data_IF_421698697474
#
_entry.id   IF_421698697474
#
_cell.length_a   1.000
_cell.length_b   1.000
_cell.length_c   1.000
_cell.angle_alpha   90.00
_cell.angle_beta   90.00
_cell.angle_gamma   90.00
#
_symmetry.space_group_name_H-M   'P 1'
#
loop_
_entity.id
_entity.type
_entity.pdbx_description
1 polymer ?
#
# COMPACT_ATOMS: atom_id res chain seq x y z
N UNK A 1 -53.88 62.03 -60.56
CA UNK A 1 -52.93 62.01 -59.04
C UNK A 1 -53.35 60.79 -58.54
N UNK A 2 -52.23 59.69 -59.11
CA UNK A 2 -52.57 58.44 -58.44
C UNK A 2 -51.36 58.03 -57.38
N UNK A 3 -52.22 57.43 -56.21
CA UNK A 3 -51.45 57.27 -55.31
C UNK A 3 -51.25 55.64 -55.42
N UNK A 4 -49.43 55.24 -55.39
CA UNK A 4 -49.44 53.54 -55.30
C UNK A 4 -49.36 53.78 -54.00
N UNK A 5 -50.12 52.27 -53.49
CA UNK A 5 -49.86 51.47 -52.11
C UNK A 5 -49.04 50.32 -52.04
N UNK A 6 -48.18 50.38 -51.21
CA UNK A 6 -47.01 49.64 -51.37
C UNK A 6 -47.30 48.68 -50.05
N UNK A 7 -47.69 47.03 -50.52
CA UNK A 7 -47.91 46.51 -49.73
C UNK A 7 -46.11 46.01 -49.04
N UNK A 8 -45.71 45.85 -47.48
CA UNK A 8 -44.92 44.95 -47.53
C UNK A 8 -45.08 44.01 -46.78
N UNK A 9 -44.51 43.04 -46.95
CA UNK A 9 -44.15 41.10 -46.60
C UNK A 9 -43.36 41.20 -45.53
N UNK A 10 -44.15 41.30 -44.44
CA UNK A 10 -42.78 40.95 -43.58
C UNK A 10 -42.84 39.30 -43.34
N UNK A 11 -41.65 38.64 -43.76
CA UNK A 11 -41.03 37.29 -43.11
C UNK A 11 -40.73 36.95 -42.06
N UNK A 12 -41.66 36.64 -41.21
CA UNK A 12 -41.61 36.35 -39.78
C UNK A 12 -39.98 34.79 -40.19
N UNK A 13 -38.95 35.21 -39.55
CA UNK A 13 -37.73 34.36 -38.89
C UNK A 13 -38.06 33.86 -37.60
N UNK A 14 -38.59 32.55 -37.16
CA UNK A 14 -38.62 31.82 -36.47
C UNK A 14 -37.41 31.44 -36.31
N UNK A 15 -36.84 31.94 -35.07
CA UNK A 15 -35.26 31.37 -34.75
C UNK A 15 -35.77 30.41 -33.25
N UNK A 16 -35.45 29.14 -34.04
CA UNK A 16 -35.45 28.06 -32.96
C UNK A 16 -34.23 27.86 -32.21
N UNK A 17 -33.82 28.89 -31.10
CA UNK A 17 -32.89 28.67 -29.73
C UNK A 17 -32.72 27.05 -29.36
N UNK A 18 -32.11 26.31 -29.75
CA UNK A 18 -31.68 25.18 -29.12
C UNK A 18 -30.90 25.18 -27.74
N UNK A 19 -31.88 25.60 -26.33
CA UNK A 19 -30.84 25.76 -25.32
C UNK A 19 -30.09 24.15 -25.33
N UNK A 20 -28.89 24.20 -25.46
CA UNK A 20 -27.83 22.79 -24.68
C UNK A 20 -27.82 22.95 -23.31
N UNK A 21 -28.97 22.16 -22.28
CA UNK A 21 -28.56 21.63 -21.56
C UNK A 21 -27.03 21.43 -21.53
N UNK A 22 -26.07 21.29 -21.22
CA UNK A 22 -24.70 21.59 -20.54
C UNK A 22 -25.09 20.29 -18.93
N UNK A 23 -24.82 19.12 -19.42
CA UNK A 23 -25.08 17.96 -18.42
C UNK A 23 -23.48 18.42 -18.11
N UNK A 24 -23.59 18.84 -16.44
CA UNK A 24 -21.93 19.06 -16.02
C UNK A 24 -21.80 18.01 -15.16
N UNK A 25 -21.12 16.89 -16.06
CA UNK A 25 -20.90 16.04 -15.17
C UNK A 25 -19.53 16.54 -14.01
N UNK A 26 -20.77 16.34 -12.88
CA UNK A 26 -20.13 17.03 -11.92
C UNK A 26 -18.75 15.68 -11.12
N UNK A 27 -17.27 15.86 -11.74
CA UNK A 27 -16.15 14.98 -11.44
C UNK A 27 -16.56 14.90 -10.11
N UNK A 28 -17.12 13.77 -9.09
CA UNK A 28 -17.04 13.70 -8.19
C UNK A 28 -15.68 14.22 -7.45
N UNK A 29 -15.31 15.06 -6.96
CA UNK A 29 -14.24 14.88 -6.44
C UNK A 29 -13.92 14.28 -5.34
N UNK A 30 -12.97 13.21 -5.29
CA UNK A 30 -12.66 11.96 -4.56
C UNK A 30 -11.79 12.96 -3.51
N UNK A 31 -12.65 12.88 -2.14
CA UNK A 31 -11.83 13.31 -1.28
C UNK A 31 -11.22 12.22 -0.34
N UNK A 32 -9.89 12.70 -0.12
CA UNK A 32 -9.22 11.91 0.66
C UNK A 32 -9.20 12.13 1.59
N UNK A 33 -9.53 10.97 2.92
CA UNK A 33 -9.72 11.16 4.00
C UNK A 33 -8.16 10.38 4.81
N UNK A 34 -8.04 11.87 5.15
CA UNK A 34 -6.50 11.85 6.16
C UNK A 34 -7.02 10.78 7.50
N UNK A 35 -5.79 9.62 7.39
CA UNK A 35 -5.80 8.50 9.07
C UNK A 35 -4.89 9.05 9.92
N UNK A 36 -3.74 9.63 9.53
CA UNK A 36 -3.44 9.89 10.40
C UNK A 36 -3.85 11.40 11.24
N UNK A 37 -3.82 11.59 12.58
CA UNK A 37 -3.77 12.50 13.42
C UNK A 37 -3.36 12.23 15.21
N UNK A 38 -3.28 13.47 15.64
CA UNK A 38 -1.74 13.49 16.55
C UNK A 38 -2.46 12.33 17.38
N UNK A 39 -3.51 12.03 17.51
CA UNK A 39 -3.86 10.89 18.70
C UNK A 39 -4.30 9.58 18.18
N UNK A 40 -3.48 8.93 16.86
CA UNK A 40 -3.37 8.27 16.48
C UNK A 40 -4.98 7.20 16.76
N UNK A 41 -6.03 8.19 16.87
CA UNK A 41 -7.80 7.39 17.07
C UNK A 41 -8.52 6.52 16.06
N UNK A 42 -7.36 6.44 15.13
CA UNK A 42 -7.83 5.66 14.08
C UNK A 42 -7.09 3.99 14.18
N UNK A 43 -6.35 3.82 15.06
CA UNK A 43 -5.00 2.27 14.87
C UNK A 43 -5.43 2.38 16.14
N UNK A 44 -4.50 0.86 16.27
CA UNK A 44 -3.92 0.06 17.22
C UNK A 44 -2.63 0.14 17.09
N UNK A 45 -1.85 -0.09 18.42
CA UNK A 45 -0.66 -0.34 18.07
C UNK A 45 -0.45 -1.71 18.76
N UNK A 46 0.52 -2.74 18.30
CA UNK A 46 1.03 -3.74 18.58
C UNK A 46 2.25 -3.81 18.77
N UNK A 47 2.88 -4.45 19.81
CA UNK A 47 4.49 -4.51 20.02
C UNK A 47 4.95 -6.15 19.92
N UNK A 48 5.91 -6.11 19.41
CA UNK A 48 6.21 -7.57 19.37
C UNK A 48 7.11 -8.10 20.17
N UNK A 49 8.03 -9.22 20.50
CA UNK A 49 9.35 -9.49 21.59
C UNK A 49 10.28 -8.20 21.21
N UNK A 50 10.89 -7.65 21.95
CA UNK A 50 12.21 -6.82 22.26
C UNK A 50 12.97 -7.75 21.93
N UNK A 51 14.33 -7.11 20.91
CA UNK A 51 15.61 -7.19 20.64
C UNK A 51 16.11 -8.07 22.61
N UNK A 52 16.99 -8.81 22.97
CA UNK A 52 17.61 -8.70 23.84
C UNK A 52 18.39 -8.17 24.26
N UNK A 53 19.07 -6.82 23.20
CA UNK A 53 20.01 -5.33 23.34
C UNK A 53 19.11 -4.49 23.94
N UNK A 54 17.73 -4.02 23.41
CA UNK A 54 16.75 -3.16 24.10
C UNK A 54 15.93 -3.60 25.36
N UNK A 55 16.88 -2.92 25.92
CA UNK A 55 16.24 -2.80 27.92
C UNK A 55 14.21 -1.85 27.73
N UNK A 56 13.96 -2.86 28.16
CA UNK A 56 12.35 -2.38 28.28
C UNK A 56 11.92 -2.28 29.33
N UNK A 57 11.56 -1.45 29.57
CA UNK A 57 10.94 -1.22 31.48
C UNK A 57 9.70 -1.95 31.45
N UNK A 58 9.92 -3.32 32.74
CA UNK A 58 8.86 -4.07 33.40
C UNK A 58 8.97 -5.35 32.29
N UNK A 59 9.85 -5.53 31.26
CA UNK A 59 9.73 -6.52 30.14
C UNK A 59 10.98 -7.43 30.96
N UNK A 60 11.11 -8.99 31.00
CA UNK A 60 11.59 -9.84 31.36
C UNK A 60 12.07 -11.15 30.02
N UNK A 61 12.75 -11.23 29.16
CA UNK A 61 13.40 -12.48 28.75
C UNK A 61 13.05 -13.67 29.33
N UNK A 62 12.24 -14.81 28.52
CA UNK A 62 12.31 -15.97 28.80
C UNK A 62 13.69 -16.83 28.85
N UNK A 63 13.99 -17.77 29.79
CA UNK A 63 15.10 -18.48 29.77
C UNK A 63 15.53 -19.36 28.11
N UNK A 64 14.28 -19.40 28.01
CA UNK A 64 14.18 -19.93 26.06
C UNK A 64 13.34 -19.08 25.29
N UNK A 65 14.32 -18.24 24.27
CA UNK A 65 13.54 -16.97 23.61
C UNK A 65 12.60 -17.60 23.07
N UNK A 66 12.60 -18.74 22.72
CA UNK A 66 11.62 -18.91 22.07
C UNK A 66 9.56 -18.87 22.54
N UNK A 67 10.39 -18.72 23.89
CA UNK A 67 8.87 -18.66 24.90
C UNK A 67 8.77 -17.21 25.29
N UNK A 68 9.23 -16.28 24.43
CA UNK A 68 9.51 -14.68 24.60
C UNK A 68 7.90 -14.58 24.19
N UNK A 69 6.86 -13.78 24.75
CA UNK A 69 5.99 -13.29 24.40
C UNK A 69 6.05 -11.66 24.03
N UNK A 70 5.26 -11.36 23.25
CA UNK A 70 4.99 -10.14 22.67
C UNK A 70 4.42 -8.93 24.11
N UNK A 71 5.10 -7.58 23.57
CA UNK A 71 4.38 -6.57 24.63
C UNK A 71 2.94 -6.79 24.43
N UNK A 72 2.38 -6.53 23.16
CA UNK A 72 1.18 -6.66 22.64
C UNK A 72 0.31 -5.68 22.30
N UNK A 73 -1.29 -5.89 22.31
CA UNK A 73 -1.64 -4.35 21.95
C UNK A 73 -1.58 -3.26 23.04
N UNK A 74 -1.51 -2.38 22.92
CA UNK A 74 -2.00 -0.67 23.80
C UNK A 74 -0.36 -1.13 24.40
N UNK A 75 0.49 -1.73 24.22
CA UNK A 75 1.74 -1.24 25.51
C UNK A 75 3.02 -1.62 24.48
N UNK A 76 2.87 -0.14 24.73
CA UNK A 76 4.68 0.78 24.13
C UNK A 76 5.40 1.40 24.84
N UNK A 77 5.82 0.79 25.59
CA UNK A 77 6.55 1.11 27.20
C UNK A 77 7.91 2.64 26.23
N UNK A 78 8.41 2.17 25.26
CA UNK A 78 9.57 3.02 24.77
C UNK A 78 8.75 3.87 23.23
N UNK A 79 7.29 3.77 23.08
CA UNK A 79 6.78 4.86 22.50
C UNK A 79 7.23 4.67 21.01
N UNK A 80 7.43 3.58 20.56
CA UNK A 80 7.49 3.46 19.32
C UNK A 80 6.84 4.02 17.97
N UNK A 81 6.00 4.11 18.82
CA UNK A 81 5.05 4.97 17.80
C UNK A 81 4.09 6.52 18.17
N UNK A 82 4.98 7.39 18.07
CA UNK A 82 4.74 8.70 17.78
C UNK A 82 3.90 9.68 16.92
N UNK A 83 3.00 10.51 17.16
CA UNK A 83 2.77 11.47 16.08
C UNK A 83 3.52 13.14 17.10
N UNK A 84 4.45 13.69 15.92
CA UNK A 84 4.66 15.09 16.44
C UNK A 84 4.06 16.15 15.21
N UNK A 85 3.65 17.15 15.85
CA UNK A 85 3.20 18.14 14.47
C UNK A 85 4.37 18.81 13.85
N UNK A 86 4.65 18.38 12.71
CA UNK A 86 5.68 19.61 11.65
C UNK A 86 5.26 20.35 10.87
N UNK A 87 5.27 21.75 11.36
CA UNK A 87 4.47 22.60 10.10
C UNK A 87 3.00 23.13 10.15
N UNK A 88 2.57 22.14 11.11
CA UNK A 88 1.32 21.95 10.92
C UNK A 88 0.17 20.86 10.61
N UNK A 89 1.50 19.90 9.79
CA UNK A 89 0.87 18.79 9.65
C UNK A 89 1.54 17.60 10.83
N UNK A 90 0.68 16.83 10.75
CA UNK A 90 1.10 15.53 11.95
C UNK A 90 1.91 13.87 11.14
N UNK A 91 2.80 14.43 11.76
CA UNK A 91 4.16 13.24 11.22
C UNK A 91 4.23 12.20 11.95
N UNK A 92 4.14 10.84 11.87
CA UNK A 92 4.01 9.54 12.24
C UNK A 92 5.81 9.24 12.53
N UNK A 93 6.27 9.32 13.31
CA UNK A 93 7.56 8.67 13.75
C UNK A 93 7.38 7.26 14.21
N UNK A 94 8.30 6.46 13.57
CA UNK A 94 8.31 5.02 14.13
C UNK A 94 10.28 5.17 14.40
N UNK A 95 10.57 4.76 15.96
CA UNK A 95 11.55 4.61 15.97
C UNK A 95 12.67 3.62 15.90
N UNK A 96 11.87 2.64 15.42
CA UNK A 96 12.30 0.90 15.20
C UNK A 96 12.80 0.05 16.47
N UNK A 97 13.08 0.35 17.38
CA UNK A 97 13.56 0.12 18.22
C UNK A 97 12.79 -1.43 18.51
N UNK A 98 11.45 -1.92 18.75
CA UNK A 98 11.46 -3.20 18.68
C UNK A 98 10.22 -3.14 17.20
N UNK A 99 10.46 -3.91 16.85
CA UNK A 99 9.26 -5.18 15.96
C UNK A 99 7.80 -4.90 16.28
N UNK A 100 6.91 -4.07 15.60
CA UNK A 100 5.21 -3.65 16.06
C UNK A 100 5.02 -3.70 14.52
N UNK A 101 3.33 -2.90 14.67
CA UNK A 101 2.43 -2.82 13.81
C UNK A 101 1.78 -1.98 13.95
N UNK A 102 1.18 -0.51 13.61
CA UNK A 102 0.37 -0.11 13.73
C UNK A 102 -0.99 -0.09 12.35
N UNK A 103 -1.64 -0.88 13.50
CA UNK A 103 -2.62 -1.27 12.69
C UNK A 103 -4.30 -0.41 12.36
N UNK A 104 -4.62 -0.38 11.22
CA UNK A 104 -6.15 0.35 11.21
C UNK A 104 -7.28 -0.33 12.31
N UNK A 105 -7.74 0.61 12.87
CA UNK A 105 -9.55 0.15 13.43
C UNK A 105 -10.40 -0.70 12.12
N UNK A 106 -10.65 0.01 11.64
CA UNK A 106 -11.35 -0.01 10.29
C UNK A 106 -10.66 -1.17 8.92
N UNK A 107 -11.44 -2.18 8.45
CA UNK A 107 -11.08 -2.85 7.34
C UNK A 107 -11.25 -2.14 5.99
N UNK A 108 -10.89 -2.24 4.99
CA UNK A 108 -10.81 -1.59 3.71
C UNK A 108 -11.15 -2.51 2.64
N UNK A 109 -11.95 -2.39 1.52
CA UNK A 109 -12.06 -3.43 0.15
C UNK A 109 -11.77 -2.80 -0.95
N UNK A 110 -12.46 -2.16 -1.35
CA UNK A 110 -11.73 -1.25 -2.56
C UNK A 110 -11.27 0.42 -2.29
N UNK A 111 -9.86 0.24 -2.07
CA UNK A 111 -9.56 1.42 -1.86
C UNK A 111 -8.26 2.12 -2.49
N UNK A 112 -7.56 3.39 -2.29
CA UNK A 112 -6.38 4.15 -3.26
C UNK A 112 -6.15 4.37 -1.20
N UNK A 113 -4.71 3.69 -1.04
CA UNK A 113 -4.10 4.69 -0.22
C UNK A 113 -2.50 5.10 -0.74
N UNK A 114 -2.53 6.08 -0.11
CA UNK A 114 -0.89 7.13 -0.26
C UNK A 114 -0.82 7.56 1.12
N UNK A 115 1.11 7.47 0.99
CA UNK A 115 1.85 7.54 2.11
C UNK A 115 2.95 8.67 1.39
N UNK A 116 3.62 9.65 2.87
CA UNK A 116 4.94 9.74 2.30
C UNK A 116 5.32 9.54 3.35
N UNK A 117 6.47 8.76 3.16
CA UNK A 117 7.25 8.30 3.98
C UNK A 117 8.96 8.49 3.72
N UNK A 118 9.54 8.98 4.60
CA UNK A 118 11.37 8.59 4.88
C UNK A 118 11.91 7.98 5.53
N UNK A 119 13.27 7.96 5.38
CA UNK A 119 13.85 7.02 6.67
C UNK A 119 14.75 8.22 7.45
N UNK A 120 14.87 7.62 9.04
CA UNK A 120 15.52 8.38 10.04
C UNK A 120 16.66 8.08 9.63
N UNK A 121 18.08 7.86 10.90
CA UNK A 121 19.10 7.64 11.04
C UNK A 121 19.62 5.97 11.41
N UNK A 122 18.56 6.01 12.78
CA UNK A 122 18.98 5.12 13.43
C UNK A 122 18.54 3.36 13.10
N UNK A 123 19.12 3.04 13.77
CA UNK A 123 18.93 1.17 13.25
C UNK A 123 19.57 0.44 14.54
N UNK A 124 18.28 -0.39 14.83
CA UNK A 124 18.69 -1.31 15.63
C UNK A 124 18.60 -2.51 15.49
N UNK A 125 19.02 -3.70 16.53
CA UNK A 125 18.83 -4.89 15.89
C UNK A 125 17.35 -5.73 16.43
N UNK A 126 17.92 -6.79 15.52
CA UNK A 126 18.88 -7.48 14.37
C UNK A 126 18.99 -6.93 13.13
N UNK A 127 18.55 -5.65 13.27
CA UNK A 127 18.97 -5.30 11.68
C UNK A 127 20.05 -4.23 10.88
N UNK A 128 21.12 -4.39 12.32
CA UNK A 128 21.87 -2.99 12.09
C UNK A 128 22.67 -3.45 10.94
N UNK A 129 23.34 -4.28 10.90
CA UNK A 129 24.09 -4.89 9.57
C UNK A 129 23.17 -5.13 8.17
N UNK A 130 21.88 -4.67 8.38
CA UNK A 130 21.07 -5.32 6.81
C UNK A 130 20.68 -3.80 6.30
N UNK A 131 19.82 -3.82 5.12
CA UNK A 131 19.15 -2.54 4.97
C UNK A 131 18.10 -2.28 5.62
N UNK A 132 17.52 -0.75 5.69
CA UNK A 132 16.32 -0.52 6.49
C UNK A 132 15.35 -1.03 6.35
N UNK A 133 14.70 -1.48 7.14
CA UNK A 133 13.05 -2.15 6.80
C UNK A 133 11.70 -1.51 7.47
N UNK A 134 11.06 -1.76 6.45
CA UNK A 134 9.72 -1.67 7.02
C UNK A 134 8.87 -1.96 5.95
N UNK A 135 7.09 -1.90 6.09
CA UNK A 135 6.08 -2.32 5.29
C UNK A 135 4.80 -2.16 5.72
N UNK A 136 4.05 -1.84 4.52
CA UNK A 136 2.78 -1.16 4.42
C UNK A 136 2.27 -2.80 3.63
N UNK A 137 1.69 -2.95 5.50
CA UNK A 137 0.87 -4.21 4.73
C UNK A 137 -0.43 -4.04 4.79
N UNK A 138 -1.53 -4.47 4.04
CA UNK A 138 -2.45 -4.21 3.52
C UNK A 138 -3.32 -5.72 3.23
N UNK A 139 -4.85 -5.71 2.98
CA UNK A 139 -5.56 -6.61 3.51
C UNK A 139 -5.60 -7.65 4.77
N UNK A 140 -5.05 -7.11 5.80
CA UNK A 140 -4.53 -7.37 6.64
C UNK A 140 -6.12 -8.49 7.54
N UNK A 141 -5.40 -9.71 7.73
CA UNK A 141 -6.89 -10.66 8.24
C UNK A 141 -5.78 -11.49 9.39
N UNK A 142 -6.74 -12.08 10.66
CA UNK A 142 -6.52 -13.16 11.45
C UNK A 142 -6.04 -12.22 12.71
N UNK A 143 -5.37 -12.86 13.94
CA UNK A 143 -5.07 -12.00 14.95
C UNK A 143 -3.96 -11.30 14.82
N UNK A 144 -3.33 -10.37 15.79
CA UNK A 144 -2.25 -9.81 16.36
C UNK A 144 -1.44 -10.64 16.16
N UNK A 145 0.41 -10.69 15.71
CA UNK A 145 0.98 -11.24 16.55
C UNK A 145 0.90 -12.81 15.16
N UNK A 146 0.06 -12.93 14.56
CA UNK A 146 -0.05 -14.56 13.73
C UNK A 146 1.17 -14.45 12.60
N UNK A 147 1.92 -13.54 12.34
CA UNK A 147 3.36 -13.60 11.38
C UNK A 147 4.73 -12.83 12.40
N UNK A 148 5.51 -13.83 12.63
CA UNK A 148 6.84 -13.54 13.55
C UNK A 148 6.22 -13.38 14.62
N UNK A 149 5.51 -13.35 15.85
CA UNK A 149 4.79 -13.17 16.96
C UNK A 149 4.64 -11.29 16.62
N UNK A 150 4.41 -11.10 15.23
CA UNK A 150 4.41 -9.40 15.53
C UNK A 150 3.57 -8.56 14.41
N UNK A 151 3.29 -9.25 13.35
CA UNK A 151 2.57 -8.70 12.38
C UNK A 151 1.13 -9.84 12.17
N UNK A 152 -0.07 -8.71 11.54
CA UNK A 152 -0.92 -9.77 10.81
C UNK A 152 -1.04 -10.74 9.69
N UNK A 153 -1.69 -11.71 9.01
CA UNK A 153 -1.52 -12.13 7.73
C UNK A 153 -2.06 -11.02 6.58
N UNK A 154 -1.39 -11.44 5.57
CA UNK A 154 -1.39 -9.89 5.14
C UNK A 154 -1.37 -10.20 3.28
N UNK A 155 -1.24 -9.55 2.42
CA UNK A 155 -0.15 -8.64 1.44
C UNK A 155 0.62 -7.53 1.67
N UNK A 156 1.86 -7.69 1.79
CA UNK A 156 3.01 -6.27 1.84
C UNK A 156 3.90 -5.75 1.10
N UNK A 157 3.28 -4.26 0.62
CA UNK A 157 3.87 -3.36 -0.11
C UNK A 157 4.93 -3.28 0.46
N UNK A 158 6.62 -4.02 0.48
CA UNK A 158 7.98 -3.63 1.04
C UNK A 158 7.95 -2.33 0.83
N UNK A 159 8.92 -2.02 2.03
CA UNK A 159 9.12 -0.03 2.52
C UNK A 159 10.83 -0.87 3.02
N UNK A 160 11.92 -1.28 2.22
CA UNK A 160 13.06 -1.76 2.26
C UNK A 160 13.70 -0.90 1.69
N UNK A 161 15.15 -0.43 1.69
CA UNK A 161 16.42 0.27 1.26
C UNK A 161 16.44 -0.51 -0.12
N UNK A 162 16.11 -0.09 -1.24
CA UNK A 162 16.50 -0.59 -2.66
C UNK A 162 15.40 -1.46 -3.14
N UNK A 163 14.21 -1.89 -2.44
CA UNK A 163 13.31 -3.10 -2.38
C UNK A 163 11.71 -2.43 -2.47
N UNK A 164 11.42 -0.93 -2.11
CA UNK A 164 10.15 -0.24 -1.81
C UNK A 164 9.24 -1.13 -2.85
N UNK A 165 8.49 -1.69 -2.33
CA UNK A 165 7.33 -2.18 -4.09
C UNK A 165 7.30 -3.33 -4.13
N UNK A 166 8.35 -3.94 -3.52
CA UNK A 166 8.06 -5.73 -3.85
C UNK A 166 7.22 -5.99 -2.78
N UNK A 167 6.54 -7.49 -3.72
CA UNK A 167 5.18 -8.11 -2.98
C UNK A 167 6.21 -8.96 -1.61
N UNK A 168 5.91 -8.78 -0.55
CA UNK A 168 5.77 -10.34 0.22
C UNK A 168 4.33 -10.45 0.74
N UNK A 169 3.92 -11.65 0.47
CA UNK A 169 2.91 -12.84 0.96
C UNK A 169 3.36 -13.31 2.31
N UNK A 170 2.31 -12.80 3.55
CA UNK A 170 2.64 -12.57 4.61
C UNK A 170 1.05 -13.68 5.06
N UNK A 171 0.93 -14.96 4.47
CA UNK A 171 -0.24 -15.41 5.21
C UNK A 171 -1.57 -15.29 3.64
N UNK A 172 -0.86 -14.14 3.18
CA UNK A 172 -2.18 -14.10 1.95
C UNK A 172 -1.23 -14.32 0.50
N UNK A 173 -1.74 -14.39 -0.10
CA UNK A 173 -0.88 -15.10 -1.71
C UNK A 173 -1.39 -14.12 -2.77
N UNK A 174 -0.52 -13.92 -3.66
CA UNK A 174 -1.19 -13.52 -5.20
C UNK A 174 -0.07 -14.02 -6.44
N UNK A 175 -0.73 -13.60 -7.24
CA UNK A 175 -0.07 -13.89 -8.69
C UNK A 175 0.30 -12.79 -9.35
N UNK A 176 1.40 -12.69 -9.89
CA UNK A 176 2.27 -11.72 -10.12
C UNK A 176 2.86 -12.05 -11.36
N UNK A 177 2.74 -11.06 -13.03
CA UNK A 177 3.43 -11.26 -13.84
C UNK A 177 4.85 -11.41 -13.87
N UNK A 178 5.76 -12.35 -13.88
CA UNK A 178 6.90 -12.41 -13.72
C UNK A 178 8.03 -13.10 -14.26
N UNK A 179 9.26 -12.59 -14.27
CA UNK A 179 10.73 -13.78 -14.75
C UNK A 179 11.35 -13.86 -13.69
N UNK A 180 12.44 -15.15 -13.88
CA UNK A 180 13.70 -14.94 -13.12
C UNK A 180 14.72 -14.35 -13.60
N UNK A 181 15.11 -13.94 -12.56
CA UNK A 181 16.44 -13.24 -12.57
C UNK A 181 17.89 -13.98 -11.79
N UNK A 182 19.20 -13.96 -12.36
CA UNK A 182 19.99 -13.89 -11.26
C UNK A 182 19.55 -13.07 -9.76
N UNK A 183 19.94 -13.94 -8.62
CA UNK A 183 19.91 -13.60 -7.59
C UNK A 183 21.50 -13.29 -6.40
N UNK A 184 21.16 -13.44 -5.56
CA UNK A 184 22.49 -12.93 -4.82
C UNK A 184 22.96 -14.67 -4.28
N UNK A 185 23.98 -15.06 -4.85
CA UNK A 185 24.26 -16.14 -4.94
C UNK A 185 24.21 -16.96 -5.99
N UNK A 186 23.87 -18.21 -5.78
CA UNK A 186 22.85 -19.52 -6.65
C UNK A 186 21.40 -19.00 -6.38
N UNK A 187 20.86 -17.91 -5.50
CA UNK A 187 19.56 -18.22 -5.16
C UNK A 187 18.73 -17.18 -6.40
N UNK A 188 17.92 -17.41 -7.23
CA UNK A 188 17.12 -17.29 -7.95
C UNK A 188 16.20 -16.06 -7.54
N UNK A 189 16.20 -15.11 -7.98
CA UNK A 189 14.84 -13.53 -7.97
C UNK A 189 13.66 -13.33 -8.73
N UNK A 190 12.90 -13.61 -8.69
CA UNK A 190 11.21 -13.36 -8.91
C UNK A 190 11.03 -12.13 -9.51
N UNK A 191 10.99 -11.34 -10.58
CA UNK A 191 10.76 -9.91 -10.71
C UNK A 191 9.34 -9.48 -11.38
N UNK A 192 9.08 -8.47 -11.09
CA UNK A 192 7.62 -8.16 -11.86
C UNK A 192 7.85 -8.12 -13.31
N UNK A 193 7.82 -8.45 -14.16
CA UNK A 193 7.93 -8.53 -15.33
C UNK A 193 6.41 -7.97 -16.26
N UNK A 194 5.96 -7.15 -16.85
CA UNK A 194 4.79 -6.91 -17.42
C UNK A 194 4.74 -7.68 -19.00
N UNK A 195 3.83 -8.33 -19.20
CA UNK A 195 3.27 -9.52 -19.87
C UNK A 195 3.99 -10.56 -19.82
N UNK A 196 4.93 -11.07 -19.08
CA UNK A 196 5.57 -12.01 -18.65
C UNK A 196 4.33 -13.06 -18.11
N UNK A 197 4.41 -14.57 -18.11
CA UNK A 197 3.28 -15.20 -17.50
C UNK A 197 3.23 -15.30 -16.12
N UNK A 198 1.81 -15.51 -15.84
CA UNK A 198 1.23 -15.33 -14.31
C UNK A 198 1.97 -16.17 -13.32
N UNK A 199 2.73 -16.29 -12.43
CA UNK A 199 3.10 -16.82 -10.98
C UNK A 199 2.53 -16.93 -9.31
N UNK A 200 2.16 -17.45 -8.80
CA UNK A 200 1.73 -17.47 -8.00
C UNK A 200 2.61 -17.47 -6.55
N UNK A 201 2.54 -16.78 -6.01
CA UNK A 201 3.78 -16.07 -5.00
C UNK A 201 3.08 -16.45 -3.16
N UNK A 202 3.83 -17.26 -2.94
CA UNK A 202 3.63 -17.07 -1.30
C UNK A 202 5.05 -16.55 -0.52
N UNK A 203 5.67 -16.13 -0.70
CA UNK A 203 6.73 -15.33 -0.28
C UNK A 203 6.89 -13.81 -1.05
N UNK A 204 8.13 -13.67 -1.43
CA UNK A 204 8.66 -12.07 -2.15
C UNK A 204 8.69 -12.27 -3.95
N UNK A 205 7.80 -11.76 -4.29
CA UNK A 205 8.23 -11.29 -5.17
C UNK A 205 8.56 -10.17 -6.13
N UNK A 206 10.01 -9.98 -5.99
CA UNK A 206 10.68 -8.41 -6.22
C UNK A 206 9.92 -7.42 -7.22
N UNK A 207 9.56 -6.08 -7.30
CA UNK A 207 9.21 -4.98 -8.04
C UNK A 207 10.20 -4.93 -9.42
N UNK A 208 10.01 -4.42 -10.51
CA UNK A 208 9.81 -4.08 -11.66
C UNK A 208 11.70 -3.37 -11.33
N UNK A 209 12.19 -3.66 -12.66
CA UNK A 209 13.69 -3.37 -12.81
C UNK A 209 13.99 -1.97 -12.40
N UNK A 210 13.30 -1.07 -12.83
CA UNK A 210 13.58 0.58 -12.86
C UNK A 210 13.15 1.38 -11.41
N UNK A 211 14.24 1.86 -11.01
CA UNK A 211 14.78 2.34 -9.64
C UNK A 211 14.00 3.58 -9.88
N UNK A 212 13.37 4.07 -8.57
CA UNK A 212 12.39 4.66 -8.37
C UNK A 212 12.41 5.49 -7.06
N UNK A 213 13.25 5.36 -6.08
CA UNK A 213 13.33 5.32 -4.91
C UNK A 213 14.41 6.55 -4.78
N UNK A 214 13.67 7.86 -3.86
CA UNK A 214 14.29 8.71 -3.47
C UNK A 214 15.78 8.84 -2.35
N UNK A 215 16.86 9.51 -2.24
CA UNK A 215 18.01 9.65 -1.52
C UNK A 215 17.55 9.45 0.53
N UNK A 216 18.06 8.78 1.02
CA UNK A 216 17.50 8.67 2.22
C UNK A 216 17.49 10.13 2.78
N UNK A 217 16.04 9.92 3.97
CA UNK A 217 16.12 11.43 4.30
C UNK A 217 15.05 12.30 2.98
N UNK A 218 14.92 12.11 1.90
CA UNK A 218 13.88 12.27 1.10
C UNK A 218 12.65 11.85 1.27
N UNK A 219 11.45 12.39 0.73
CA UNK A 219 10.19 11.91 0.71
C UNK A 219 9.70 11.33 -0.32
N UNK A 220 9.63 9.59 0.19
CA UNK A 220 9.00 9.28 -1.62
C UNK A 220 7.51 9.06 -0.79
N UNK A 221 6.59 9.14 -1.95
CA UNK A 221 5.40 8.73 -2.05
C UNK A 221 5.39 7.09 -2.37
N UNK A 222 4.29 6.67 -1.56
CA UNK A 222 4.13 4.84 -1.62
C UNK A 222 2.93 5.17 -2.07
N UNK A 223 2.02 4.08 -2.88
CA UNK A 223 0.73 4.16 -3.23
C UNK A 223 0.35 2.56 -3.16
N UNK A 224 -0.76 2.11 -2.74
CA UNK A 224 -1.39 1.24 -2.65
C UNK A 224 -2.69 1.00 -3.42
N UNK A 225 -3.11 0.83 -4.54
CA UNK A 225 -4.83 0.92 -5.24
C UNK A 225 -5.17 -0.66 -4.47
N UNK A 226 -5.78 -1.15 -4.33
CA UNK A 226 -6.87 -2.37 -4.23
C UNK A 226 -8.47 -2.36 -4.72
N UNK A 227 -8.78 -3.31 -5.63
CA UNK A 227 -9.98 -3.71 -5.92
C UNK A 227 -10.23 -4.70 -5.90
N UNK A 228 -11.06 -5.90 -5.57
CA UNK A 228 -11.28 -7.03 -5.71
C UNK A 228 -10.56 -8.21 -5.22
N UNK A 229 -9.63 -8.56 -5.93
CA UNK A 229 -8.54 -9.43 -5.81
C UNK A 229 -7.39 -8.73 -6.34
N UNK A 230 -7.26 -7.67 -6.61
CA UNK A 230 -6.07 -7.30 -7.49
C UNK A 230 -5.41 -5.75 -6.73
N UNK A 231 -4.38 -5.74 -7.04
CA UNK A 231 -3.84 -4.64 -6.37
C UNK A 231 -2.36 -4.46 -7.13
N UNK A 232 -2.11 -2.57 -7.12
CA UNK A 232 -0.65 -1.97 -7.44
C UNK A 232 -0.25 -1.92 -6.09
N UNK A 233 1.15 -1.65 -6.42
CA UNK A 233 2.19 -0.58 -5.83
C UNK A 233 3.07 0.11 -6.80
N UNK A 234 2.86 1.17 -6.30
CA UNK A 234 3.48 2.47 -7.03
C UNK A 234 4.40 3.23 -6.08
N UNK A 235 5.23 3.43 -6.45
CA UNK A 235 6.45 4.70 -5.82
C UNK A 235 6.71 5.78 -7.06
N UNK A 236 6.52 6.44 -6.18
CA UNK A 236 6.74 7.96 -6.69
C UNK A 236 5.98 8.40 -8.41
N UNK A 237 4.87 7.97 -8.21
CA UNK A 237 3.67 7.51 -9.71
C UNK A 237 4.37 6.75 -10.71
N UNK A 238 5.51 5.83 -10.68
CA UNK A 238 5.79 4.69 -11.25
C UNK A 238 5.10 3.44 -10.41
N UNK A 239 4.23 2.75 -11.46
CA UNK A 239 3.25 1.35 -11.13
C UNK A 239 5.02 0.43 -11.06
N UNK A 240 5.16 -0.32 -10.03
CA UNK A 240 6.39 -0.78 -9.77
C UNK A 240 6.09 -2.25 -9.35
N UNK A 241 5.12 -2.91 -8.78
CA UNK A 241 4.39 -4.20 -8.91
C UNK A 241 2.59 -4.10 -9.29
N UNK A 242 2.36 -5.31 -9.49
CA UNK A 242 0.65 -5.42 -10.21
C UNK A 242 0.37 -7.19 -10.07
N UNK A 243 -0.37 -6.91 -8.74
CA UNK A 243 -0.95 -8.42 -7.55
C UNK A 243 -2.37 -8.68 -8.50
N UNK A 244 -2.76 -9.79 -9.20
CA UNK A 244 -3.89 -10.40 -9.43
C UNK A 244 -4.19 -11.83 -8.40
N UNK A 245 -5.55 -12.21 -8.43
CA UNK A 245 -5.93 -13.45 -7.74
C UNK A 245 -5.44 -13.72 -6.76
N UNK A 246 -5.40 -12.42 -5.34
CA UNK A 246 -5.35 -12.80 -4.65
C UNK A 246 -6.02 -13.22 -3.09
N UNK A 247 -5.37 -14.50 -2.50
CA UNK A 247 -6.30 -15.19 -1.34
C UNK A 247 -5.56 -15.68 -0.50
N UNK A 248 -6.64 -15.89 0.83
CA UNK A 248 -6.15 -16.15 2.14
C UNK A 248 -5.48 -17.52 2.65
N UNK A 249 -4.04 -17.53 1.55
CA UNK A 249 -2.90 -18.99 1.82
C UNK A 249 -3.12 -19.40 0.48
N UNK A 250 -2.23 -20.86 0.61
CA UNK A 250 -2.02 -21.51 -0.62
C UNK A 250 -2.46 -22.91 -0.93
N UNK A 251 -3.83 -23.05 0.19
CA UNK A 251 -4.50 -24.56 -0.25
C UNK A 251 -5.50 -24.32 -1.20
N UNK A 252 -5.80 -24.99 -1.92
CA UNK A 252 -7.25 -24.99 -2.91
C UNK A 252 -8.43 -24.23 -1.95
N UNK A 253 -9.49 -23.58 -2.44
CA UNK A 253 -10.78 -23.62 -2.03
C UNK A 253 -10.63 -22.29 -0.76
N UNK A 254 -9.44 -21.86 -0.50
CA UNK A 254 -9.17 -20.35 0.68
C UNK A 254 -9.90 -19.49 0.04
N UNK A 255 -10.48 -18.50 0.67
CA UNK A 255 -10.94 -17.50 0.09
C UNK A 255 -10.34 -16.61 -0.33
N UNK A 256 -10.95 -16.04 -1.59
CA UNK A 256 -10.22 -14.15 -1.98
C UNK A 256 -9.89 -13.27 -1.25
N UNK A 257 -8.57 -13.10 -1.27
CA UNK A 257 -8.36 -11.82 -0.24
C UNK A 257 -8.67 -10.04 -0.78
N UNK A 258 -9.96 -10.27 -0.50
CA UNK A 258 -10.58 -8.81 -1.26
C UNK A 258 -10.56 -7.46 -0.11
N UNK A 259 -10.59 -7.86 1.30
CA UNK A 259 -10.78 -6.93 2.26
C UNK A 259 -9.83 -7.20 3.24
N UNK A 260 -9.46 -5.95 4.29
CA UNK A 260 -8.35 -6.71 5.48
C UNK A 260 -8.23 -5.25 5.98
N UNK A 261 -7.34 -4.76 6.86
CA UNK A 261 -6.65 -3.69 7.82
C UNK A 261 -5.52 -3.28 7.25
N UNK A 262 -4.87 -1.89 7.16
CA UNK A 262 -3.97 -1.56 6.95
C UNK A 262 -3.11 -1.92 8.19
N UNK A 263 -2.15 -2.01 8.13
CA UNK A 263 -0.79 -2.18 9.20
C UNK A 263 0.54 -1.71 8.78
N UNK A 264 1.17 -0.52 9.56
CA UNK A 264 2.16 -0.04 9.11
C UNK A 264 3.21 -0.67 10.41
N UNK A 265 4.47 -1.20 9.70
CA UNK A 265 5.60 -1.88 10.36
C UNK A 265 6.42 -0.83 11.84
N UNK A 266 7.05 -1.40 12.09
CA UNK A 266 7.99 -1.17 12.76
C UNK A 266 9.15 -2.38 12.92
N UNK A 267 10.17 -2.06 12.04
CA UNK A 267 10.92 -3.33 11.82
C UNK A 267 12.62 -3.16 11.92
N UNK A 268 12.72 -2.57 12.82
CA UNK A 268 14.77 -2.09 13.06
C UNK A 268 15.06 -1.37 12.38
N UNK A 269 14.47 -0.19 11.74
CA UNK A 269 15.02 1.48 11.14
C UNK A 269 13.88 2.42 12.00
N UNK A 270 14.50 3.36 12.11
CA UNK A 270 13.79 4.82 12.16
C UNK A 270 13.09 4.85 11.33
N UNK A 271 11.80 5.72 10.95
CA UNK A 271 11.75 6.26 9.76
C UNK A 271 10.27 7.40 9.87
N UNK A 272 9.62 8.13 8.89
CA UNK A 272 8.82 9.16 9.38
C UNK A 272 7.91 8.56 8.29
N UNK A 273 6.28 9.00 8.15
CA UNK A 273 5.39 8.74 7.42
C UNK A 273 4.73 10.05 7.57
N UNK A 274 3.78 10.83 6.61
CA UNK A 274 3.05 11.99 6.58
C UNK A 274 2.14 11.56 5.68
N UNK A 275 0.84 11.99 5.78
CA UNK A 275 -0.27 12.00 4.76
C UNK A 275 -0.68 11.14 4.27
N UNK A 276 -0.73 9.76 5.61
CA UNK A 276 -1.54 8.82 5.44
C UNK A 276 -2.88 9.12 5.28
N UNK A 277 -3.62 8.85 3.97
CA UNK A 277 -4.84 9.22 3.33
C UNK A 277 -5.48 8.39 2.58
N UNK A 278 -6.50 8.24 2.15
CA UNK A 278 -7.26 6.57 2.29
C UNK A 278 -8.61 7.61 0.99
N UNK A 279 -8.93 7.23 0.03
CA UNK A 279 -10.37 7.36 -0.74
C UNK A 279 -10.56 5.68 -1.09
N UNK A 280 -12.43 5.75 -1.37
CA UNK A 280 -12.75 4.69 -1.97
C UNK A 280 -12.30 4.51 -3.33
N UNK A 281 -12.17 3.29 -3.87
CA UNK A 281 -11.65 2.86 -5.23
C UNK A 281 -13.24 1.75 -5.34
N UNK A 282 -13.48 1.97 -6.70
CA UNK A 282 -14.98 1.25 -7.21
C UNK A 282 -14.16 0.48 -8.11
N UNK A 283 -13.26 1.08 -9.08
CA UNK A 283 -12.04 0.57 -10.45
C UNK A 283 -11.14 0.92 -10.19
N UNK A 284 -10.60 0.60 -10.88
CA UNK A 284 -8.86 1.11 -10.89
C UNK A 284 -9.08 2.07 -12.30
N UNK A 285 -8.39 3.35 -12.31
CA UNK A 285 -8.21 4.04 -13.16
C UNK A 285 -7.85 3.54 -14.53
N UNK A 286 -8.56 4.52 -15.75
CA UNK A 286 -8.55 3.32 -17.14
C UNK A 286 -6.80 3.38 -17.66
N UNK A 287 -6.22 4.32 -16.82
CA UNK A 287 -4.76 3.94 -17.42
C UNK A 287 -4.51 2.86 -16.43
N UNK A 288 -4.61 2.31 -15.70
CA UNK A 288 -3.95 1.43 -14.96
C UNK A 288 -5.04 -0.34 -15.37
N UNK A 289 -6.34 0.33 -15.78
CA UNK A 289 -7.18 -0.98 -15.88
C UNK A 289 -6.62 -2.25 -17.19
N UNK A 290 -5.36 -1.70 -18.58
CA UNK A 290 -4.48 -2.82 -19.02
C UNK A 290 -3.52 -3.57 -18.58
N UNK A 291 -3.22 -3.28 -17.14
CA UNK A 291 -2.00 -3.67 -16.61
C UNK A 291 -2.46 -5.39 -16.08
N UNK A 292 -3.87 -5.76 -15.94
CA UNK A 292 -4.29 -6.83 -15.67
C UNK A 292 -4.88 -7.55 -16.30
N UNK A 293 -4.66 -7.59 -17.85
CA UNK A 293 -4.62 -8.71 -19.04
C UNK A 293 -3.87 -9.49 -18.87
N UNK A 294 -4.55 -10.50 -18.74
CA UNK A 294 -3.50 -11.65 -18.88
C UNK A 294 -3.20 -11.99 -20.72
N UNK A 295 -2.39 -12.16 -20.78
CA UNK A 295 -1.68 -12.36 -22.17
C UNK A 295 -1.56 -14.09 -21.65
N UNK A 296 -2.83 -14.62 -22.08
CA UNK A 296 -2.81 -15.87 -22.25
C UNK A 296 -1.91 -16.54 -23.52
N UNK A 297 -0.45 -16.53 -23.54
CA UNK A 297 0.09 -16.70 -24.27
C UNK A 297 0.47 -18.23 -23.48
N UNK A 298 -0.32 -19.36 -24.13
CA UNK A 298 0.06 -20.74 -24.08
C UNK A 298 1.10 -21.19 -24.34
N UNK A 299 1.84 -21.86 -23.49
CA UNK A 299 2.98 -21.99 -23.68
C UNK A 299 3.29 -23.26 -25.11
N UNK A 300 3.62 -22.33 -25.92
CA UNK A 300 3.97 -23.74 -27.69
C UNK A 300 4.94 -24.97 -26.59
N UNK A 301 4.33 -26.14 -26.73
CA UNK A 301 5.12 -27.09 -26.64
C UNK A 301 6.18 -27.18 -27.17
N UNK A 302 7.77 -27.48 -27.05
CA UNK A 302 8.69 -27.65 -28.02
C UNK A 302 8.59 -28.85 -29.03
#
# INVERSE_FOLDING_TARGET
MKMKSWFALAVGLTTCVRTLTAAETAAATSTWTPLLDPNLSQWEIFIGVPDVSIPVPGYTHAANPKQDKPLGLTNDPLHVYTVRMVDGEPVLHISGEIFGGLTSLKSYDGFHLRVQFRWGINKFAPKLGKPRDNGILYRCFGAHGAVNHVWKHCLECQVQENDIGDLFSLGGIAEVACREYPGTGTNKLWRYTPGAPLRLFGGRCARGLDYHELPNGEWNTIEVMAVGDRSLHILNGHVVNVLQNAKKGVEAGKPTLVSGQIQIQSEGAECEYRRIEIQPLADFPAEYQGLFSATNASPSQP
#
